data_IF_406845216342
#
_entry.id   IF_406845216342
#
_cell.length_a   1.000
_cell.length_b   1.000
_cell.length_c   1.000
_cell.angle_alpha   90.00
_cell.angle_beta   90.00
_cell.angle_gamma   90.00
#
_symmetry.space_group_name_H-M   'P 1'
#
loop_
_entity.id
_entity.type
_entity.pdbx_description
1 polymer ?
#
# COMPACT_ATOMS: atom_id res chain seq x y z
N UNK A 1 -14.76 -47.74 -0.37
CA UNK A 1 -14.61 -46.21 -0.30
C UNK A 1 -14.44 -45.25 -1.08
N UNK A 2 -15.51 -44.28 -1.47
CA UNK A 2 -15.90 -43.56 -2.17
C UNK A 2 -14.76 -42.15 -1.78
N UNK A 3 -13.46 -42.53 -2.24
CA UNK A 3 -12.16 -41.13 -1.73
C UNK A 3 -13.15 -40.07 -2.76
N UNK A 4 -13.09 -39.13 -2.56
CA UNK A 4 -13.75 -37.64 -3.46
C UNK A 4 -12.23 -37.41 -4.18
N UNK A 5 -12.31 -37.20 -5.36
CA UNK A 5 -10.96 -36.93 -6.52
C UNK A 5 -10.98 -35.70 -5.74
N UNK A 6 -9.43 -35.63 -5.30
CA UNK A 6 -9.17 -33.94 -4.91
C UNK A 6 -9.40 -33.58 -6.10
N UNK A 7 -10.11 -31.74 -6.18
CA UNK A 7 -10.50 -31.26 -6.98
C UNK A 7 -9.19 -30.51 -7.66
N UNK A 8 -9.42 -30.14 -8.88
CA UNK A 8 -7.91 -30.39 -9.33
C UNK A 8 -7.34 -28.18 -9.23
N UNK A 9 -6.21 -28.12 -9.25
CA UNK A 9 -5.76 -27.37 -8.51
C UNK A 9 -4.99 -26.02 -9.82
N UNK A 10 -5.54 -25.11 -10.15
CA UNK A 10 -4.27 -23.81 -11.18
C UNK A 10 -3.54 -23.03 -10.28
N UNK A 11 -2.83 -22.15 -10.79
CA UNK A 11 -2.08 -21.45 -10.15
C UNK A 11 -2.75 -20.32 -10.80
N UNK A 12 -2.62 -19.17 -9.92
CA UNK A 12 -2.49 -18.01 -9.93
C UNK A 12 -1.95 -16.61 -9.33
N UNK A 13 -2.32 -15.91 -9.26
CA UNK A 13 -1.56 -14.45 -8.25
C UNK A 13 -3.04 -13.83 -7.50
N UNK A 14 -2.50 -13.04 -6.79
CA UNK A 14 -3.14 -11.71 -5.53
C UNK A 14 -3.93 -10.83 -6.75
N UNK A 15 -4.90 -10.75 -7.03
CA UNK A 15 -5.39 -9.42 -7.59
C UNK A 15 -5.22 -8.09 -6.96
N UNK A 16 -5.63 -8.57 -5.78
CA UNK A 16 -5.55 -7.05 -4.95
C UNK A 16 -4.06 -5.95 -4.75
N UNK A 17 -4.62 -5.15 -4.98
CA UNK A 17 -3.88 -4.11 -4.95
C UNK A 17 -3.14 -3.75 -3.44
N UNK A 18 -2.64 -4.83 -3.11
CA UNK A 18 -1.81 -5.35 -1.91
C UNK A 18 0.41 -5.14 -2.33
N UNK A 19 1.48 -4.81 -1.57
CA UNK A 19 2.42 -5.42 -2.60
C UNK A 19 2.77 -6.84 -2.37
N UNK A 20 2.24 -7.69 -1.84
CA UNK A 20 2.40 -9.23 -1.47
C UNK A 20 2.45 -9.76 -2.95
N UNK A 21 1.37 -9.11 -3.46
CA UNK A 21 0.95 -10.03 -4.64
C UNK A 21 1.29 -11.47 -4.65
N UNK A 22 0.28 -12.01 -3.87
CA UNK A 22 0.63 -14.02 -3.40
C UNK A 22 0.60 -15.18 -4.27
N UNK A 23 1.30 -15.79 -4.25
CA UNK A 23 1.25 -16.60 -5.12
C UNK A 23 0.00 -18.11 -5.07
N UNK A 24 -0.64 -17.80 -5.28
CA UNK A 24 -2.23 -19.24 -5.43
C UNK A 24 -2.24 -20.38 -5.92
N UNK A 25 -2.87 -21.20 -5.40
CA UNK A 25 -3.37 -22.55 -5.82
C UNK A 25 -5.01 -22.14 -5.74
N UNK A 26 -5.83 -22.01 -6.67
CA UNK A 26 -7.21 -22.14 -6.87
C UNK A 26 -7.80 -23.78 -7.24
N UNK A 27 -8.95 -24.11 -6.12
CA UNK A 27 -9.55 -25.19 -6.52
C UNK A 27 -10.35 -24.91 -8.00
N UNK A 28 -10.47 -25.53 -8.81
CA UNK A 28 -11.25 -25.66 -9.83
C UNK A 28 -12.01 -26.94 -10.03
N UNK A 29 -13.40 -26.68 -9.29
CA UNK A 29 -14.28 -27.37 -9.50
C UNK A 29 -15.59 -28.22 -11.15
N UNK A 30 -15.44 -26.88 -11.37
CA UNK A 30 -15.90 -27.04 -13.45
C UNK A 30 -15.20 -26.09 -13.84
N UNK A 31 -16.02 -25.77 -15.46
CA UNK A 31 -15.04 -25.03 -16.52
C UNK A 31 -15.25 -23.44 -15.80
N UNK A 32 -16.98 -23.29 -15.01
CA UNK A 32 -17.37 -21.89 -14.54
C UNK A 32 -17.08 -21.42 -13.12
N UNK A 33 -16.63 -22.46 -12.49
CA UNK A 33 -16.77 -22.53 -10.62
C UNK A 33 -15.09 -22.82 -10.04
N UNK A 34 -14.90 -21.98 -9.38
CA UNK A 34 -13.90 -22.44 -8.55
C UNK A 34 -14.11 -22.61 -7.09
N UNK A 35 -13.59 -22.85 -6.08
CA UNK A 35 -13.28 -23.92 -4.85
C UNK A 35 -12.55 -22.68 -3.93
N UNK A 36 -12.02 -23.46 -2.98
CA UNK A 36 -11.11 -22.62 -2.11
C UNK A 36 -9.87 -22.27 -2.43
N UNK A 37 -9.25 -20.75 -2.23
CA UNK A 37 -7.76 -20.73 -2.23
C UNK A 37 -7.45 -21.10 -1.55
N UNK A 38 -5.97 -21.13 -2.29
CA UNK A 38 -4.84 -21.71 -1.31
C UNK A 38 -3.49 -20.82 -1.46
N UNK A 39 -2.52 -20.49 -0.68
CA UNK A 39 -1.40 -19.71 -0.68
C UNK A 39 -0.69 -20.84 -1.49
N UNK A 40 -0.03 -20.16 -2.46
CA UNK A 40 1.26 -21.29 -2.71
C UNK A 40 2.58 -20.93 -2.28
N UNK A 41 3.24 -22.11 -1.96
CA UNK A 41 4.74 -22.36 -1.11
C UNK A 41 6.05 -21.76 -1.98
N UNK A 42 5.86 -21.96 -3.37
CA UNK A 42 6.63 -21.92 -4.08
C UNK A 42 7.18 -20.20 -4.23
N UNK A 43 6.41 -19.46 -3.55
CA UNK A 43 6.66 -17.83 -3.58
C UNK A 43 7.38 -17.58 -1.82
N UNK A 44 8.72 -17.78 -1.67
CA UNK A 44 9.39 -17.54 -0.41
C UNK A 44 8.77 -15.95 0.30
N UNK A 45 8.76 -15.39 0.00
CA UNK A 45 7.91 -14.03 0.40
C UNK A 45 6.64 -13.87 1.12
N UNK A 46 5.50 -14.81 0.21
CA UNK A 46 4.41 -15.04 0.93
C UNK A 46 4.36 -16.31 1.39
N UNK A 47 5.37 -17.20 1.27
CA UNK A 47 5.50 -18.32 2.24
C UNK A 47 4.08 -18.98 2.52
N UNK A 48 2.93 -19.27 1.53
CA UNK A 48 1.66 -19.81 1.68
C UNK A 48 0.73 -19.23 2.66
N UNK A 49 1.22 -18.03 2.69
CA UNK A 49 0.11 -16.99 3.78
C UNK A 49 -0.55 -16.27 2.77
N UNK A 50 -2.22 -16.58 2.87
CA UNK A 50 -3.05 -15.31 1.89
C UNK A 50 -4.04 -14.88 2.99
N UNK A 51 -4.22 -13.51 3.17
CA UNK A 51 -5.20 -13.30 4.15
C UNK A 51 -6.43 -13.84 3.44
N UNK A 52 -7.46 -13.29 4.84
CA UNK A 52 -8.86 -14.14 4.96
C UNK A 52 -9.52 -13.53 3.23
N UNK A 53 -9.45 -12.11 2.70
CA UNK A 53 -10.06 -11.55 2.13
C UNK A 53 -9.67 -12.62 0.80
N UNK A 54 -8.61 -13.27 0.42
CA UNK A 54 -8.07 -13.72 -0.66
C UNK A 54 -8.82 -15.24 -0.74
N UNK A 55 -8.62 -15.90 0.94
CA UNK A 55 -8.96 -17.67 1.30
C UNK A 55 -10.17 -17.59 0.85
N UNK A 56 -11.58 -16.27 0.62
CA UNK A 56 -13.25 -16.35 0.90
C UNK A 56 -12.53 -15.69 -0.69
N UNK A 57 -12.23 -15.75 -1.61
CA UNK A 57 -12.14 -15.05 -2.71
C UNK A 57 -13.32 -15.48 -3.87
N UNK A 58 -13.87 -16.90 -3.66
CA UNK A 58 -14.78 -17.50 -4.53
C UNK A 58 -15.86 -17.14 -4.05
N UNK A 59 -16.79 -16.80 -2.83
CA UNK A 59 -17.56 -16.26 -2.30
C UNK A 59 -18.04 -14.40 -2.59
N UNK A 60 -16.93 -14.33 -3.37
CA UNK A 60 -17.10 -12.69 -4.41
C UNK A 60 -17.12 -13.21 -5.45
N UNK A 61 -16.46 -14.03 -6.04
CA UNK A 61 -17.07 -14.51 -7.69
C UNK A 61 -17.99 -15.07 -8.35
N UNK A 62 -18.34 -15.78 -7.06
CA UNK A 62 -20.03 -16.24 -7.43
C UNK A 62 -21.19 -15.82 -6.49
N UNK A 63 -20.54 -14.68 -6.35
CA UNK A 63 -21.82 -13.80 -5.57
C UNK A 63 -22.71 -14.02 -6.33
N UNK A 64 -24.38 -14.13 -6.10
CA UNK A 64 -25.32 -13.82 -6.82
C UNK A 64 -25.44 -12.10 -7.04
N UNK A 65 -25.13 -11.14 -6.42
CA UNK A 65 -25.09 -9.82 -6.48
C UNK A 65 -24.70 -9.38 -7.38
N UNK A 66 -23.31 -10.37 -7.69
CA UNK A 66 -22.03 -9.73 -8.91
C UNK A 66 -22.61 -9.16 -9.94
N UNK A 67 -22.19 -8.15 -10.61
CA UNK A 67 -22.82 -7.37 -11.82
C UNK A 67 -22.41 -8.41 -12.71
N UNK A 68 -22.98 -8.89 -14.14
CA UNK A 68 -22.57 -9.86 -14.55
C UNK A 68 -23.69 -9.40 -16.45
N UNK A 69 -24.32 -8.61 -16.64
CA UNK A 69 -25.16 -7.98 -17.16
C UNK A 69 -24.61 -6.55 -17.05
N UNK A 70 -24.63 -5.93 -18.53
CA UNK A 70 -24.46 -4.65 -18.82
C UNK A 70 -25.86 -3.63 -18.40
N UNK A 71 -25.34 -2.55 -17.25
CA UNK A 71 -26.89 -1.85 -17.21
C UNK A 71 -26.96 -0.23 -17.26
N UNK A 72 -27.99 0.09 -18.10
CA UNK A 72 -27.65 1.64 -18.36
C UNK A 72 -29.10 2.18 -17.40
N UNK A 73 -28.78 3.37 -16.78
CA UNK A 73 -29.78 4.43 -16.30
C UNK A 73 -31.10 4.75 -17.31
N UNK A 74 -32.19 4.76 -16.06
CA UNK A 74 -33.91 4.66 -16.89
C UNK A 74 -33.26 6.26 -16.89
N UNK A 75 -34.10 7.48 -18.09
CA UNK A 75 -34.07 8.58 -18.54
C UNK A 75 -33.40 8.83 -18.01
N UNK A 76 -33.09 10.94 -17.99
CA UNK A 76 -31.81 11.36 -18.03
C UNK A 76 -31.40 11.65 -16.50
N UNK A 77 -30.18 11.88 -16.45
CA UNK A 77 -29.65 11.94 -15.25
C UNK A 77 -30.41 13.83 -15.12
N UNK A 78 -30.65 14.54 -14.24
CA UNK A 78 -31.03 15.81 -13.78
C UNK A 78 -30.14 15.77 -12.60
N UNK A 79 -29.62 16.81 -12.65
CA UNK A 79 -28.65 17.75 -11.86
C UNK A 79 -29.45 18.12 -10.30
N UNK A 80 -29.36 17.88 -9.34
CA UNK A 80 -30.13 17.97 -8.34
C UNK A 80 -31.32 17.20 -7.85
N UNK A 81 -31.71 16.57 -8.65
CA UNK A 81 -32.81 15.33 -8.67
C UNK A 81 -32.29 13.67 -8.15
N UNK A 82 -30.93 13.90 -7.66
CA UNK A 82 -29.88 12.20 -7.62
C UNK A 82 -31.06 11.66 -7.17
N UNK A 83 -31.49 10.58 -8.00
CA UNK A 83 -31.74 9.18 -7.38
C UNK A 83 -30.58 8.33 -7.29
N UNK A 84 -30.95 7.56 -5.82
CA UNK A 84 -29.46 6.97 -5.36
C UNK A 84 -29.34 6.02 -6.35
N UNK A 85 -27.91 5.80 -6.98
CA UNK A 85 -27.29 5.02 -7.83
C UNK A 85 -27.49 3.58 -7.01
N UNK A 86 -27.91 3.45 -6.07
CA UNK A 86 -28.11 2.57 -4.97
C UNK A 86 -29.95 1.84 -5.39
N UNK A 87 -30.57 2.67 -5.62
CA UNK A 87 -31.71 2.23 -6.02
C UNK A 87 -31.78 1.36 -7.48
N UNK A 88 -32.26 -0.10 -7.22
CA UNK A 88 -31.80 -0.51 -8.90
C UNK A 88 -32.94 -0.76 -9.23
N UNK A 89 -34.12 0.44 -8.98
CA UNK A 89 -35.23 0.75 -9.84
C UNK A 89 -34.56 1.92 -11.21
N UNK A 90 -33.57 2.33 -11.03
CA UNK A 90 -33.08 3.12 -11.76
C UNK A 90 -32.37 2.93 -12.95
N UNK A 91 -31.96 1.54 -12.89
CA UNK A 91 -30.93 0.79 -13.97
C UNK A 91 -32.24 0.18 -14.71
N UNK A 92 -31.93 -0.11 -16.19
CA UNK A 92 -32.07 -1.30 -16.57
C UNK A 92 -31.30 -1.84 -17.50
N UNK A 93 -31.41 -3.50 -17.47
CA UNK A 93 -30.42 -3.98 -18.26
C UNK A 93 -30.31 -3.84 -19.74
N UNK A 94 -29.34 -3.66 -20.41
CA UNK A 94 -29.08 -3.77 -21.98
C UNK A 94 -28.79 -4.68 -22.54
N UNK A 95 -28.33 -5.03 -23.67
CA UNK A 95 -27.51 -5.94 -24.58
C UNK A 95 -25.93 -5.29 -24.35
N UNK A 96 -24.59 -6.38 -24.60
CA UNK A 96 -23.52 -6.22 -24.44
C UNK A 96 -22.94 -5.25 -26.16
N UNK A 97 -23.77 -5.32 -27.37
CA UNK A 97 -23.57 -4.52 -28.31
C UNK A 97 -24.06 -2.92 -27.97
N UNK A 98 -25.02 -3.85 -27.73
CA UNK A 98 -26.35 -1.71 -27.18
C UNK A 98 -25.23 -1.07 -26.09
N UNK A 99 -24.54 -1.67 -25.15
CA UNK A 99 -23.75 -0.97 -24.08
C UNK A 99 -22.63 -0.26 -25.04
N UNK A 100 -21.70 -1.14 -25.95
CA UNK A 100 -20.42 -0.93 -25.85
C UNK A 100 -21.02 0.23 -27.11
N UNK A 101 -21.92 -0.04 -28.29
CA UNK A 101 -22.49 1.15 -28.93
C UNK A 101 -22.61 2.29 -28.65
N UNK A 102 -23.44 2.62 -27.65
CA UNK A 102 -23.69 3.25 -26.49
C UNK A 102 -22.69 4.35 -26.33
N UNK A 103 -21.25 3.66 -25.53
CA UNK A 103 -20.38 4.40 -25.00
C UNK A 103 -19.53 4.66 -26.01
N UNK A 104 -19.28 4.12 -27.45
CA UNK A 104 -18.62 4.25 -28.61
C UNK A 104 -19.14 5.86 -28.89
N UNK A 105 -20.36 5.76 -29.36
CA UNK A 105 -21.21 6.86 -29.46
C UNK A 105 -20.98 8.28 -28.43
N UNK A 106 -21.60 7.94 -27.45
CA UNK A 106 -20.97 8.95 -26.70
C UNK A 106 -19.76 9.48 -26.63
N UNK A 107 -18.87 8.96 -26.92
CA UNK A 107 -17.26 9.00 -26.97
C UNK A 107 -17.36 10.04 -28.20
N UNK A 108 -17.49 9.96 -29.01
CA UNK A 108 -17.23 10.08 -30.30
C UNK A 108 -18.13 11.04 -30.67
N UNK A 109 -19.42 11.67 -29.98
CA UNK A 109 -19.55 13.12 -29.76
C UNK A 109 -19.64 13.62 -29.19
N UNK A 110 -18.51 13.41 -27.74
CA UNK A 110 -18.07 14.74 -26.79
C UNK A 110 -16.55 14.56 -27.62
N UNK A 111 -15.99 13.82 -28.42
CA UNK A 111 -15.22 14.47 -29.18
C UNK A 111 -15.34 15.40 -30.04
N UNK A 112 -16.26 14.90 -31.11
CA UNK A 112 -16.57 15.93 -32.09
C UNK A 112 -17.27 17.32 -31.44
N UNK A 113 -17.02 17.12 -30.68
CA UNK A 113 -17.88 18.39 -29.88
C UNK A 113 -16.90 19.27 -29.28
N UNK A 114 -16.23 18.81 -28.49
CA UNK A 114 -15.01 19.11 -27.43
C UNK A 114 -13.78 19.07 -27.36
N UNK A 115 -13.21 17.98 -28.53
CA UNK A 115 -11.57 17.74 -28.56
C UNK A 115 -11.54 16.61 -27.58
N UNK A 116 -10.86 15.96 -28.16
CA UNK A 116 -10.23 14.76 -28.04
C UNK A 116 -10.24 14.52 -26.47
N UNK A 117 -9.58 15.49 -25.67
CA UNK A 117 -9.05 15.72 -24.60
C UNK A 117 -10.51 15.91 -23.30
N UNK A 118 -11.53 15.54 -24.04
CA UNK A 118 -12.61 15.90 -23.21
C UNK A 118 -12.52 14.35 -22.50
N UNK A 119 -12.84 13.30 -22.90
CA UNK A 119 -12.50 11.79 -22.65
C UNK A 119 -11.24 11.91 -21.62
N UNK A 120 -11.25 11.60 -20.56
CA UNK A 120 -10.86 11.24 -19.69
C UNK A 120 -10.52 10.15 -18.67
N UNK A 121 -9.88 9.15 -18.64
CA UNK A 121 -10.03 7.82 -18.43
C UNK A 121 -9.61 7.84 -17.31
N UNK A 122 -10.53 7.34 -16.45
CA UNK A 122 -10.16 7.23 -14.63
C UNK A 122 -10.04 5.73 -14.07
N UNK A 123 -8.87 5.80 -13.87
CA UNK A 123 -8.07 4.57 -13.66
C UNK A 123 -6.61 4.97 -12.65
N UNK A 124 -6.54 3.54 -12.07
CA UNK A 124 -5.35 3.68 -11.13
C UNK A 124 -6.33 3.62 -9.70
N UNK A 125 -5.55 3.07 -8.39
CA UNK A 125 -5.34 1.57 -8.53
C UNK A 125 -6.87 1.02 -7.81
N UNK A 126 -6.41 -0.65 -8.07
CA UNK A 126 -7.46 -1.48 -7.18
C UNK A 126 -7.40 -2.87 -7.89
N UNK A 127 -7.01 -3.30 -8.85
CA UNK A 127 -6.51 -4.66 -9.42
C UNK A 127 -5.36 -4.67 -10.20
N UNK A 128 -4.37 -4.95 -9.83
CA UNK A 128 -2.74 -4.82 -10.27
C UNK A 128 -2.35 -5.72 -11.43
N UNK A 129 -3.46 -6.73 -12.15
CA UNK A 129 -3.30 -7.65 -13.08
C UNK A 129 -2.75 -6.74 -14.22
N UNK A 130 -1.52 -7.26 -14.67
CA UNK A 130 -1.04 -6.19 -15.88
C UNK A 130 -2.00 -6.09 -17.31
N UNK A 131 -3.24 -6.84 -17.22
CA UNK A 131 -3.94 -6.51 -18.43
C UNK A 131 -5.06 -5.30 -17.85
N UNK A 132 -5.61 -5.35 -17.09
CA UNK A 132 -6.41 -4.99 -16.37
C UNK A 132 -5.69 -3.34 -15.87
N UNK A 133 -4.64 -3.47 -15.24
CA UNK A 133 -3.87 -2.22 -15.35
C UNK A 133 -3.77 -1.07 -16.17
N UNK A 134 -3.47 -1.54 -17.06
CA UNK A 134 -2.41 -0.80 -18.35
C UNK A 134 -3.16 -1.53 -19.95
N UNK A 135 -4.33 -2.10 -19.68
CA UNK A 135 -4.52 -2.03 -21.33
C UNK A 135 -5.93 -0.90 -21.73
N UNK A 136 -5.82 -0.16 -20.70
CA UNK A 136 -6.33 1.37 -21.22
C UNK A 136 -6.00 1.81 -21.95
N UNK A 137 -4.68 2.19 -21.72
CA UNK A 137 -3.21 2.97 -22.77
C UNK A 137 -3.58 2.90 -23.80
N UNK A 138 -3.59 1.76 -24.65
CA UNK A 138 -3.92 1.66 -26.19
C UNK A 138 -4.72 2.42 -26.75
N UNK A 139 -6.11 2.25 -25.95
CA UNK A 139 -7.37 3.30 -26.20
C UNK A 139 -7.25 4.69 -25.90
N UNK A 140 -6.63 4.88 -24.97
CA UNK A 140 -6.51 6.09 -24.73
C UNK A 140 -5.64 7.26 -25.94
N UNK A 141 -4.06 6.05 -26.02
CA UNK A 141 -3.37 6.90 -27.05
C UNK A 141 -3.71 6.65 -28.76
N UNK A 142 -4.36 5.98 -29.02
CA UNK A 142 -5.04 5.68 -30.03
C UNK A 142 -6.26 7.12 -30.43
N UNK A 143 -6.63 6.88 -29.62
CA UNK A 143 -7.81 8.33 -29.49
C UNK A 143 -7.20 9.57 -29.23
N UNK A 144 -5.88 10.19 -28.73
CA UNK A 144 -5.42 10.99 -28.03
C UNK A 144 -6.51 11.68 -26.94
N UNK A 145 -7.07 11.18 -26.03
CA UNK A 145 -7.66 11.26 -24.69
C UNK A 145 -6.74 11.78 -24.19
N UNK A 146 -7.27 12.69 -22.72
CA UNK A 146 -6.95 12.72 -21.85
C UNK A 146 -5.99 11.60 -20.65
N UNK A 147 -4.32 12.37 -20.42
CA UNK A 147 -3.82 11.40 -19.67
C UNK A 147 -4.34 11.48 -18.23
N UNK A 148 -4.69 10.63 -17.31
CA UNK A 148 -4.74 10.87 -15.86
C UNK A 148 -2.90 10.62 -15.50
N UNK A 149 -2.90 11.49 -14.65
CA UNK A 149 -1.56 11.22 -14.16
C UNK A 149 -1.65 10.57 -12.52
N UNK A 150 -1.49 9.49 -12.21
CA UNK A 150 -1.49 8.24 -11.19
C UNK A 150 -0.73 8.64 -9.94
N UNK A 151 -1.63 9.54 -9.14
CA UNK A 151 -1.09 9.84 -7.86
C UNK A 151 -2.24 9.80 -6.92
N UNK A 152 -3.15 8.84 -6.89
CA UNK A 152 -4.21 8.32 -5.77
C UNK A 152 -3.43 8.21 -4.56
N UNK A 153 -2.37 7.49 -4.92
CA UNK A 153 -1.87 6.53 -3.96
C UNK A 153 -0.17 6.73 -3.48
N UNK A 154 0.69 6.40 -4.08
CA UNK A 154 2.12 6.67 -4.12
C UNK A 154 2.80 7.74 -4.31
N UNK A 155 2.48 8.60 -4.88
CA UNK A 155 3.63 9.77 -5.14
C UNK A 155 3.89 10.49 -4.27
N UNK A 156 3.07 11.19 -3.35
CA UNK A 156 4.01 11.23 -2.19
C UNK A 156 5.28 11.06 -1.07
N UNK A 157 4.74 9.52 -1.33
CA UNK A 157 5.62 8.13 -1.07
C UNK A 157 7.19 8.78 -2.03
N UNK A 158 6.47 8.21 -3.46
CA UNK A 158 7.68 8.10 -4.16
C UNK A 158 8.28 9.04 -4.21
N UNK A 159 8.05 10.25 -4.24
CA UNK A 159 8.73 12.08 -4.40
C UNK A 159 9.65 11.77 -3.38
N UNK A 160 9.20 11.45 -1.69
CA UNK A 160 9.93 11.63 -0.83
C UNK A 160 11.00 10.78 -0.84
N UNK A 161 10.92 9.70 -1.29
CA UNK A 161 11.36 8.17 -0.84
C UNK A 161 12.98 8.68 -2.35
N UNK A 162 12.40 8.93 -3.22
CA UNK A 162 13.64 9.21 -4.20
C UNK A 162 14.54 10.70 -4.21
N UNK A 163 13.71 11.74 -3.28
CA UNK A 163 14.67 12.82 -2.58
C UNK A 163 15.72 12.38 -1.67
N UNK A 164 15.05 11.65 -0.98
CA UNK A 164 16.58 10.85 0.22
C UNK A 164 17.43 9.71 -0.56
N UNK A 165 16.78 8.52 -1.44
CA UNK A 165 17.43 7.56 -1.81
C UNK A 165 18.15 7.47 -2.80
N UNK A 166 17.93 8.62 -3.91
CA UNK A 166 17.59 8.65 -5.26
C UNK A 166 17.60 7.49 -6.09
N UNK A 167 16.71 6.79 -6.00
CA UNK A 167 15.98 5.60 -6.81
C UNK A 167 14.94 4.99 -5.70
N UNK A 168 13.80 4.65 -6.30
CA UNK A 168 12.86 3.71 -5.70
C UNK A 168 13.62 2.45 -5.47
N UNK A 169 14.54 1.88 -5.02
CA UNK A 169 15.13 0.76 -4.05
C UNK A 169 15.41 0.51 -3.03
N UNK A 170 15.15 -0.39 -2.40
CA UNK A 170 15.31 -0.99 -0.76
C UNK A 170 15.68 -2.50 -0.24
N UNK A 171 15.66 -2.80 0.39
CA UNK A 171 16.28 -4.17 0.94
C UNK A 171 15.30 -4.92 0.57
N UNK A 172 15.38 -6.36 0.48
CA UNK A 172 14.58 -7.59 -0.22
C UNK A 172 13.80 -7.60 1.21
N UNK A 173 11.90 -7.50 0.93
CA UNK A 173 11.36 -7.81 2.58
C UNK A 173 11.81 -8.86 2.83
N UNK A 174 12.16 -10.05 2.80
CA UNK A 174 12.65 -11.21 2.92
C UNK A 174 13.83 -10.60 3.85
N UNK A 175 14.66 -10.06 4.44
CA UNK A 175 15.51 -9.61 5.26
C UNK A 175 14.89 -9.20 6.56
N UNK A 176 13.59 -8.96 6.80
CA UNK A 176 13.27 -8.69 7.86
C UNK A 176 13.19 -9.77 8.68
N UNK A 177 13.10 -10.58 8.00
CA UNK A 177 12.88 -11.85 9.18
C UNK A 177 14.93 -12.26 9.53
N UNK A 178 15.56 -11.83 9.36
CA UNK A 178 17.01 -11.68 9.82
C UNK A 178 17.34 -10.66 10.07
N UNK A 179 16.60 -9.47 10.57
CA UNK A 179 16.46 -8.27 11.64
C UNK A 179 16.29 -8.51 13.39
N UNK A 180 16.88 -7.46 14.18
CA UNK A 180 17.05 -7.81 15.41
C UNK A 180 16.20 -6.69 15.60
N UNK A 181 15.92 -5.67 15.01
CA UNK A 181 14.59 -4.70 15.30
C UNK A 181 13.89 -4.33 13.88
N UNK A 182 12.75 -4.92 14.21
CA UNK A 182 11.63 -4.46 12.96
C UNK A 182 10.46 -3.12 13.21
N UNK A 183 11.08 -1.96 12.21
CA UNK A 183 10.53 -0.66 12.55
C UNK A 183 9.22 -0.98 11.58
N UNK A 184 7.96 -1.00 11.95
CA UNK A 184 6.40 -0.84 10.96
C UNK A 184 6.40 0.62 11.38
N UNK A 185 6.40 1.59 10.28
CA UNK A 185 5.97 3.27 10.42
C UNK A 185 5.01 3.11 9.76
N UNK A 186 3.52 3.85 9.77
CA UNK A 186 2.34 4.04 9.29
C UNK A 186 2.13 3.01 8.55
N UNK A 187 2.11 1.84 8.96
CA UNK A 187 0.95 1.05 8.20
C UNK A 187 0.35 -0.12 9.21
N UNK A 188 -0.83 -0.52 9.25
CA UNK A 188 -1.45 -1.14 9.87
C UNK A 188 -1.41 -2.85 9.08
N UNK A 189 -0.16 -3.73 9.05
CA UNK A 189 0.52 -4.65 8.38
C UNK A 189 -0.23 -5.71 8.91
N UNK A 190 -1.10 -6.04 9.72
CA UNK A 190 -1.97 -7.20 10.19
C UNK A 190 -3.01 -6.96 9.45
N UNK A 191 -3.88 -6.16 9.01
CA UNK A 191 -4.88 -5.63 8.20
C UNK A 191 -4.80 -5.67 6.92
N UNK A 192 -3.54 -5.04 6.22
CA UNK A 192 -3.32 -4.60 5.01
C UNK A 192 -2.17 -5.12 4.18
N UNK A 193 -1.35 -5.95 4.79
CA UNK A 193 -0.14 -6.82 4.96
C UNK A 193 0.26 -7.63 5.48
N UNK A 194 -0.21 -8.47 5.60
CA UNK A 194 -0.20 -9.62 6.37
C UNK A 194 1.16 -10.44 6.10
N UNK A 195 2.07 -10.46 5.19
CA UNK A 195 2.97 -11.16 4.97
C UNK A 195 4.53 -10.17 5.46
N UNK A 196 4.06 -9.14 5.63
CA UNK A 196 5.13 -8.25 6.86
C UNK A 196 5.06 -8.96 8.17
N UNK A 197 3.95 -9.12 8.42
CA UNK A 197 3.75 -9.39 10.10
C UNK A 197 4.34 -11.12 10.10
N UNK A 198 3.92 -11.71 9.03
CA UNK A 198 4.88 -13.04 9.09
C UNK A 198 6.48 -12.99 9.03
N UNK A 199 7.03 -11.81 8.45
CA UNK A 199 8.92 -11.85 8.73
C UNK A 199 8.96 -11.58 9.71
N UNK A 200 8.03 -10.36 10.38
CA UNK A 200 8.79 -9.55 11.57
C UNK A 200 8.53 -10.74 12.81
N UNK A 201 7.25 -11.53 12.54
CA UNK A 201 7.20 -12.79 13.72
C UNK A 201 8.51 -13.46 13.93
N UNK A 202 8.35 -14.01 12.28
CA UNK A 202 9.92 -14.69 12.39
C UNK A 202 10.98 -14.32 12.89
N UNK A 203 11.32 -12.75 12.83
CA UNK A 203 12.68 -12.60 13.21
C UNK A 203 12.18 -12.33 14.59
N UNK A 204 11.30 -11.93 15.56
CA UNK A 204 11.18 -12.25 16.89
C UNK A 204 11.22 -13.62 17.48
N UNK A 205 10.84 -14.84 16.81
CA UNK A 205 11.07 -15.73 17.31
C UNK A 205 12.60 -16.26 17.12
N UNK A 206 12.51 -16.57 15.98
CA UNK A 206 14.16 -17.02 15.32
C UNK A 206 15.28 -16.29 15.75
N UNK A 207 15.20 -14.87 16.54
CA UNK A 207 16.66 -14.11 17.00
C UNK A 207 16.06 -13.70 18.08
N UNK A 208 15.00 -13.41 18.51
CA UNK A 208 14.82 -12.27 19.91
C UNK A 208 14.26 -10.90 19.09
N UNK A 209 14.10 -10.41 18.16
CA UNK A 209 13.95 -9.29 17.40
C UNK A 209 12.87 -8.39 18.17
N UNK A 210 13.22 -7.21 18.40
CA UNK A 210 11.68 -6.68 18.62
C UNK A 210 10.94 -5.84 17.72
N UNK A 211 9.79 -5.54 17.61
CA UNK A 211 9.18 -4.91 16.99
C UNK A 211 8.36 -3.30 17.34
N UNK A 212 8.95 -2.54 16.49
CA UNK A 212 8.54 -1.14 16.65
C UNK A 212 7.35 -0.72 15.63
N UNK A 213 6.41 -0.29 16.25
CA UNK A 213 4.96 0.57 15.73
C UNK A 213 4.97 1.75 15.53
N UNK A 214 5.05 2.60 14.53
CA UNK A 214 4.86 3.69 14.71
C UNK A 214 3.57 4.74 14.31
N UNK A 215 2.38 4.44 14.38
CA UNK A 215 1.03 4.89 14.13
C UNK A 215 0.64 6.30 14.13
N UNK A 216 -0.53 6.58 13.76
CA UNK A 216 -1.20 7.84 14.23
C UNK A 216 -2.78 7.41 15.51
N UNK A 217 -3.21 6.11 15.37
CA UNK A 217 -3.74 5.27 16.36
C UNK A 217 -3.13 3.66 16.65
N UNK A 218 -4.23 3.20 17.75
CA UNK A 218 -3.51 1.85 18.63
C UNK A 218 -4.18 0.99 17.21
N UNK A 219 -3.50 0.55 16.33
CA UNK A 219 -4.14 -0.86 15.39
C UNK A 219 -3.84 -1.93 15.85
N UNK A 220 -4.18 -2.87 14.92
CA UNK A 220 -4.39 -4.68 15.52
C UNK A 220 -2.39 -4.61 15.24
N UNK A 221 -1.68 -3.89 14.34
CA UNK A 221 -0.17 -3.89 14.17
C UNK A 221 0.26 -3.32 15.30
N UNK A 222 0.02 -2.31 16.15
CA UNK A 222 0.59 -1.98 17.76
C UNK A 222 0.22 -2.87 18.31
N UNK A 223 -0.49 -3.61 18.59
CA UNK A 223 -0.86 -4.81 20.04
C UNK A 223 -0.13 -6.12 19.73
N UNK A 224 1.02 -5.80 18.88
CA UNK A 224 1.68 -6.82 18.79
C UNK A 224 3.50 -5.96 18.83
N UNK A 225 3.20 -4.85 19.20
CA UNK A 225 4.68 -3.90 19.30
C UNK A 225 5.01 -4.36 20.92
N UNK A 226 6.52 -4.34 20.35
CA UNK A 226 7.17 -4.23 21.70
C UNK A 226 7.30 -2.81 22.35
N UNK A 227 7.53 -1.69 21.47
CA UNK A 227 7.70 -0.26 21.32
C UNK A 227 6.67 0.02 20.44
N UNK A 228 5.81 0.61 21.01
CA UNK A 228 4.46 1.65 20.19
C UNK A 228 4.17 2.83 20.39
N UNK A 229 4.12 3.80 19.01
CA UNK A 229 4.43 5.16 19.23
C UNK A 229 2.96 5.52 18.36
N UNK A 230 2.44 6.65 19.04
CA UNK A 230 0.87 6.46 19.00
C UNK A 230 1.35 8.76 18.70
N UNK A 231 1.61 9.22 17.80
CA UNK A 231 1.69 10.96 17.57
C UNK A 231 0.68 10.82 17.07
N UNK A 232 0.37 12.46 17.08
CA UNK A 232 -0.30 13.02 16.09
C UNK A 232 -0.15 13.23 14.41
N UNK A 233 -1.11 13.20 14.33
CA UNK A 233 -1.31 12.82 12.62
C UNK A 233 -0.03 13.91 11.79
N UNK A 234 0.72 13.54 11.11
CA UNK A 234 1.22 14.61 10.22
C UNK A 234 2.93 15.08 11.00
N UNK A 235 2.90 14.38 11.97
CA UNK A 235 4.33 15.17 12.76
C UNK A 235 5.19 14.14 12.67
N UNK A 236 5.61 12.87 11.75
CA UNK A 236 6.31 11.66 11.39
C UNK A 236 7.68 12.88 11.26
N UNK A 237 7.94 13.26 10.13
CA UNK A 237 9.12 14.40 10.28
C UNK A 237 9.80 14.76 11.20
N UNK A 238 8.69 15.34 12.51
CA UNK A 238 9.62 16.21 13.49
C UNK A 238 9.93 14.66 14.44
N UNK A 239 9.11 13.50 14.48
CA UNK A 239 10.05 12.36 14.85
C UNK A 239 10.98 11.72 14.42
N UNK A 240 11.04 11.91 13.20
CA UNK A 240 12.54 11.46 12.20
C UNK A 240 13.83 12.28 12.70
N UNK A 241 13.15 13.64 12.15
CA UNK A 241 13.95 14.47 12.80
C UNK A 241 15.37 14.56 14.32
N UNK A 242 13.98 14.01 15.85
CA UNK A 242 14.54 14.01 16.90
C UNK A 242 15.22 12.84 16.70
N UNK A 243 14.84 11.82 16.09
CA UNK A 243 15.75 10.26 16.42
C UNK A 243 16.74 10.73 15.61
N UNK A 244 17.42 11.02 14.18
CA UNK A 244 18.30 11.65 13.74
C UNK A 244 19.46 12.44 14.73
N UNK A 245 18.97 13.92 15.19
CA UNK A 245 19.27 14.48 16.20
C UNK A 245 19.62 13.59 17.41
N UNK A 246 19.18 12.68 18.31
CA UNK A 246 19.74 12.08 19.25
C UNK A 246 20.92 10.95 18.42
N UNK A 247 20.86 10.20 17.31
CA UNK A 247 21.81 9.73 16.48
C UNK A 247 22.87 10.24 16.77
N UNK A 248 23.13 11.69 16.09
CA UNK A 248 24.21 12.55 16.31
C UNK A 248 24.63 12.59 17.70
N UNK A 249 23.86 13.07 18.19
CA UNK A 249 24.58 13.42 19.95
C UNK A 249 24.90 12.54 20.19
N UNK A 250 24.74 11.04 20.35
CA UNK A 250 25.02 9.92 21.17
C UNK A 250 25.64 9.32 20.80
N UNK A 251 26.59 9.01 18.98
CA UNK A 251 27.51 8.87 18.48
C UNK A 251 27.00 7.27 18.01
N UNK A 252 25.42 7.14 17.85
CA UNK A 252 25.37 6.32 16.98
C UNK A 252 25.32 6.25 15.44
N UNK A 253 25.54 7.53 14.62
CA UNK A 253 25.03 7.42 13.55
C UNK A 253 26.94 7.75 12.72
N UNK A 254 26.70 6.52 12.19
CA UNK A 254 27.71 6.08 10.80
C UNK A 254 28.67 7.39 10.46
N UNK A 255 29.30 8.20 11.10
CA UNK A 255 29.90 9.18 9.90
C UNK A 255 30.80 8.84 9.05
N UNK A 256 31.50 7.26 9.27
CA UNK A 256 32.39 7.12 8.12
C UNK A 256 31.63 6.41 7.13
N UNK A 257 30.50 5.78 7.19
CA UNK A 257 29.54 5.35 6.10
C UNK A 257 28.64 6.79 5.34
N UNK A 258 28.55 7.41 6.26
CA UNK A 258 27.71 9.07 5.78
C UNK A 258 28.54 9.50 4.55
N UNK A 259 30.32 10.09 5.18
CA UNK A 259 30.97 10.68 4.26
C UNK A 259 31.75 10.29 3.38
N UNK A 260 31.11 8.80 3.07
CA UNK A 260 31.30 8.10 1.93
C UNK A 260 29.96 7.97 0.98
N UNK A 261 28.77 7.87 1.24
CA UNK A 261 27.91 7.38 0.64
C UNK A 261 26.23 8.71 0.56
N UNK A 262 26.60 8.94 1.40
CA UNK A 262 25.48 10.44 1.37
C UNK A 262 26.23 12.10 1.14
N UNK A 263 25.09 12.76 0.79
CA UNK A 263 25.55 14.22 0.45
C UNK A 263 25.77 15.10 1.57
N UNK A 264 26.14 16.07 1.88
CA UNK A 264 26.33 17.46 3.21
C UNK A 264 25.98 16.77 4.25
N UNK A 265 26.35 15.33 5.02
CA UNK A 265 26.35 14.95 6.37
C UNK A 265 26.65 15.85 7.75
N UNK A 266 27.80 16.69 7.33
CA UNK A 266 27.45 18.08 8.18
C UNK A 266 26.53 18.96 8.23
N UNK A 267 26.32 19.30 7.32
CA UNK A 267 24.83 20.58 7.34
C UNK A 267 23.84 19.69 7.94
N UNK A 268 23.26 18.32 7.63
CA UNK A 268 22.44 17.88 8.46
C UNK A 268 22.63 17.73 9.53
N UNK A 269 23.68 17.77 10.06
CA UNK A 269 24.06 17.48 11.60
C UNK A 269 23.66 18.85 12.32
N UNK A 270 24.20 20.12 11.67
CA UNK A 270 23.79 21.00 11.75
C UNK A 270 22.44 21.41 12.49
N UNK A 271 21.67 21.29 10.96
CA UNK A 271 20.28 21.48 10.47
C UNK A 271 19.33 20.65 11.65
N UNK A 272 19.65 19.39 12.40
CA UNK A 272 19.71 18.88 13.37
C UNK A 272 19.46 19.42 14.73
N UNK A 273 20.55 20.20 15.09
CA UNK A 273 21.12 20.83 16.42
C UNK A 273 19.84 21.34 17.49
N UNK A 274 18.86 21.50 17.03
CA UNK A 274 17.80 22.50 17.36
C UNK A 274 16.39 21.47 17.30
N UNK A 275 16.55 19.98 16.85
CA UNK A 275 15.47 19.27 16.67
C UNK A 275 15.71 18.40 17.65
N UNK A 276 15.64 18.52 19.10
CA UNK A 276 15.74 17.98 20.45
C UNK A 276 14.49 16.95 20.59
N UNK A 277 14.47 15.72 21.58
CA UNK A 277 13.32 15.43 21.88
C UNK A 277 12.26 16.19 22.45
N UNK A 278 12.85 17.18 23.43
CA UNK A 278 11.97 18.06 23.28
C UNK A 278 10.89 18.98 22.32
N UNK A 279 11.64 19.46 21.44
CA UNK A 279 10.90 20.16 20.41
C UNK A 279 9.72 19.08 19.45
N UNK A 280 10.91 18.15 19.29
CA UNK A 280 9.41 16.86 18.99
C UNK A 280 8.65 16.51 19.58
N UNK A 281 8.38 16.34 21.02
CA UNK A 281 7.67 15.88 22.42
C UNK A 281 6.40 17.32 21.74
N UNK A 282 6.73 18.23 21.88
CA UNK A 282 5.90 19.22 21.55
C UNK A 282 4.93 19.11 20.39
N UNK A 283 5.44 18.79 19.44
CA UNK A 283 4.86 18.93 18.16
C UNK A 283 4.10 17.56 18.22
N UNK A 284 4.54 16.44 18.18
CA UNK A 284 4.36 14.88 18.01
C UNK A 284 3.34 14.68 19.18
N UNK A 285 3.07 15.01 20.53
CA UNK A 285 2.32 14.62 21.52
C UNK A 285 2.91 13.09 22.00
N UNK A 286 4.66 12.47 21.96
CA UNK A 286 5.02 11.70 22.34
C UNK A 286 5.97 12.67 23.61
N UNK A 287 6.08 11.58 24.54
CA UNK A 287 7.06 11.81 25.61
C UNK A 287 8.41 11.81 25.55
N UNK A 288 9.47 13.10 26.01
CA UNK A 288 10.42 13.00 25.65
C UNK A 288 11.10 11.66 26.44
N UNK A 289 10.71 10.86 26.85
CA UNK A 289 11.62 9.38 27.42
C UNK A 289 11.30 8.33 25.75
N UNK A 290 9.66 8.80 25.64
CA UNK A 290 9.58 8.08 24.43
C UNK A 290 10.30 7.64 22.90
N UNK A 291 10.38 9.42 22.46
CA UNK A 291 11.48 9.43 21.80
C UNK A 291 12.79 9.34 21.66
N UNK A 292 13.15 9.16 23.06
CA UNK A 292 14.84 9.00 23.42
C UNK A 292 15.18 7.35 23.77
N UNK A 293 13.70 6.71 23.86
CA UNK A 293 13.92 5.11 24.28
C UNK A 293 14.15 4.60 22.70
N UNK A 294 13.09 5.10 21.79
CA UNK A 294 12.86 4.66 20.36
C UNK A 294 14.30 4.91 19.75
N UNK A 295 14.82 6.32 19.98
CA UNK A 295 16.26 6.66 19.22
C UNK A 295 17.54 5.56 19.62
N UNK A 296 17.57 4.94 20.97
CA UNK A 296 18.30 4.35 21.24
C UNK A 296 18.06 3.20 21.01
N UNK A 297 16.77 2.52 20.77
CA UNK A 297 16.40 1.37 20.28
C UNK A 297 17.43 1.07 18.74
N UNK A 298 17.46 2.39 18.21
CA UNK A 298 17.16 2.47 16.79
C UNK A 298 18.94 2.44 16.42
N UNK A 299 19.84 3.19 17.45
CA UNK A 299 21.21 3.46 17.19
C UNK A 299 22.26 2.41 18.10
N UNK A 300 21.21 1.79 18.79
CA UNK A 300 22.23 0.53 19.26
C UNK A 300 21.61 -1.06 18.50
N UNK A 301 21.16 -1.23 17.31
CA UNK A 301 20.40 -1.89 16.85
C UNK A 301 21.16 -1.81 15.60
N UNK A 302 22.15 -2.91 15.39
CA UNK A 302 22.53 -2.58 13.55
C UNK A 302 21.89 -3.29 12.56
N UNK A 303 21.03 -4.17 13.07
CA UNK A 303 20.59 -4.92 11.57
C UNK A 303 18.48 -4.27 12.38
N UNK A 304 18.38 -3.08 12.25
CA UNK A 304 17.19 -2.85 11.85
C UNK A 304 16.84 -2.65 10.39
N UNK A 305 15.38 -3.18 10.60
CA UNK A 305 14.47 -3.00 9.36
C UNK A 305 13.33 -2.18 9.42
N UNK A 306 13.31 -1.10 8.82
CA UNK A 306 12.54 -0.38 8.52
C UNK A 306 11.16 -0.70 7.06
N UNK A 307 10.67 -1.15 7.62
CA UNK A 307 9.15 -1.24 6.68
C UNK A 307 8.66 0.01 7.13
N UNK A 308 8.39 0.75 5.89
CA UNK A 308 7.92 2.27 5.68
C UNK A 308 6.65 2.31 4.68
N UNK A 309 5.28 2.25 5.78
CA UNK A 309 3.99 2.55 4.74
C UNK A 309 3.79 3.53 4.04
N UNK A 310 2.03 4.19 4.06
CA UNK A 310 1.54 5.23 3.66
C UNK A 310 1.20 6.36 4.15
N UNK A 311 0.87 5.92 6.04
CA UNK A 311 -0.07 6.40 6.26
C UNK A 311 0.31 7.62 6.89
N UNK A 312 1.92 8.14 6.89
CA UNK A 312 1.74 9.67 7.20
C UNK A 312 2.43 10.21 6.18
N UNK A 313 2.10 9.40 4.64
CA UNK A 313 2.45 10.42 3.25
C UNK A 313 1.39 10.98 2.83
N UNK A 314 0.35 10.68 2.94
CA UNK A 314 -1.45 11.20 2.84
C UNK A 314 -1.28 12.73 3.65
N UNK A 315 -0.32 13.19 3.61
CA UNK A 315 -0.34 14.95 4.17
C UNK A 315 0.55 15.58 3.38
N UNK A 316 -0.24 17.10 4.11
CA UNK A 316 1.32 17.94 3.29
C UNK A 316 2.41 17.77 3.56
N UNK A 317 2.87 17.25 4.62
CA UNK A 317 4.11 17.05 4.74
C UNK A 317 5.01 15.78 4.68
N UNK A 318 3.87 14.70 3.98
CA UNK A 318 4.39 13.60 3.27
C UNK A 318 5.53 13.01 3.06
N UNK A 319 5.59 13.65 1.54
CA UNK A 319 7.09 14.08 1.21
C UNK A 319 8.48 14.07 2.04
N UNK A 320 8.41 15.26 2.38
CA UNK A 320 9.40 15.34 3.67
C UNK A 320 9.35 14.41 4.79
N UNK A 321 8.66 14.07 5.35
CA UNK A 321 8.50 12.48 6.13
C UNK A 321 9.04 11.47 5.64
N UNK A 322 8.68 10.97 4.96
CA UNK A 322 9.39 9.98 4.07
C UNK A 322 10.78 10.36 3.68
N UNK A 323 11.12 11.37 3.03
CA UNK A 323 12.88 11.67 3.28
C UNK A 323 13.69 11.78 4.39
N UNK A 324 12.98 12.09 5.28
CA UNK A 324 13.39 12.10 6.83
C UNK A 324 13.33 10.47 7.40
#
# INVERSE_FOLDING_TARGET
MNRPLAPRRAFSACPHDCPSTCALEVEVLDERTIGRIHGSKENDYTAGVICAKVARYSERIHNPNRLVHPLVRKGKKVAGEGRDWRDASVWQRIGWDEALDLVAEKFDAAEARYGAETVWPYYYAGTMGLVQRDGLHRLRHAKRYSGEYDTICITPAWTGYMAGAGAIRGADPREMAKSDLVVIWGTNAVATQVNVMTHAIRARKERGAKIAVVDVYRTETMKQADIGLCLKPGTDGALACAVMHVLFRDGHADRGYLAKYTDAPAELEAHLATRTPEWASAITGLSVAEIEDFAKAVGTTKRTFFRIGYGFTRSRNGPVSIHA
#
